data_IF_922351897873
#
_entry.id   IF_922351897873
#
_cell.length_a   1.000
_cell.length_b   1.000
_cell.length_c   1.000
_cell.angle_alpha   90.00
_cell.angle_beta   90.00
_cell.angle_gamma   90.00
#
_symmetry.space_group_name_H-M   'P 1'
#
loop_
_entity.id
_entity.type
_entity.pdbx_description
1 polymer ?
#
# COMPACT_ATOMS: atom_id res chain seq x y z
N UNK A 1 -0.61 -52.51 -37.53
CA UNK A 1 -1.26 -51.99 -35.73
C UNK A 1 0.26 -52.10 -35.39
N UNK A 2 0.84 -50.56 -35.53
CA UNK A 2 0.27 -49.54 -34.44
C UNK A 2 1.16 -49.09 -34.02
N UNK A 3 2.16 -47.83 -34.12
CA UNK A 3 3.34 -47.43 -33.36
C UNK A 3 1.94 -46.47 -32.72
N UNK A 4 3.06 -45.98 -31.57
CA UNK A 4 3.00 -44.79 -30.63
C UNK A 4 3.59 -44.32 -30.23
N UNK A 5 4.86 -43.58 -29.77
CA UNK A 5 5.72 -42.80 -28.78
C UNK A 5 4.65 -42.31 -28.18
N UNK A 6 4.74 -42.00 -26.62
CA UNK A 6 4.35 -40.77 -25.89
C UNK A 6 5.49 -39.99 -25.40
N UNK A 7 5.93 -39.22 -25.88
CA UNK A 7 5.95 -37.86 -25.23
C UNK A 7 5.19 -36.93 -24.16
N UNK A 8 4.64 -36.73 -22.82
CA UNK A 8 4.52 -35.89 -22.60
C UNK A 8 5.36 -35.21 -21.49
N UNK A 9 5.71 -34.34 -22.07
CA UNK A 9 5.25 -32.68 -22.04
C UNK A 9 5.05 -32.28 -20.34
N UNK A 10 6.28 -31.75 -19.95
CA UNK A 10 6.30 -30.59 -18.47
C UNK A 10 5.22 -30.38 -18.46
N UNK A 11 4.08 -30.40 -18.12
CA UNK A 11 3.38 -29.16 -17.69
C UNK A 11 3.68 -27.78 -17.01
N UNK A 12 4.26 -26.50 -17.44
CA UNK A 12 4.79 -25.48 -16.99
C UNK A 12 3.53 -25.18 -15.91
N UNK A 13 3.58 -24.77 -14.80
CA UNK A 13 2.64 -23.99 -13.87
C UNK A 13 2.81 -22.43 -14.34
N UNK A 14 1.69 -22.48 -15.06
CA UNK A 14 1.03 -20.74 -15.91
C UNK A 14 0.59 -20.35 -14.78
N UNK A 15 0.71 -19.25 -13.59
CA UNK A 15 0.33 -19.11 -12.67
C UNK A 15 -0.74 -17.80 -13.23
N UNK A 16 -1.30 -17.41 -13.27
CA UNK A 16 -2.28 -16.80 -13.60
C UNK A 16 -2.66 -16.32 -12.46
N UNK A 17 -1.66 -14.98 -12.24
CA UNK A 17 -2.26 -13.75 -10.63
C UNK A 17 -3.39 -13.32 -10.75
N UNK A 18 -4.76 -13.39 -11.78
CA UNK A 18 -5.80 -12.40 -11.89
C UNK A 18 -6.75 -12.77 -11.11
N UNK A 19 -6.67 -13.69 -10.20
CA UNK A 19 -7.93 -13.84 -9.08
C UNK A 19 -7.41 -13.34 -7.91
N UNK A 20 -6.57 -11.87 -7.61
CA UNK A 20 -7.05 -11.20 -6.30
C UNK A 20 -8.22 -10.50 -6.17
N UNK A 21 -9.33 -10.24 -5.50
CA UNK A 21 -10.62 -9.58 -5.43
C UNK A 21 -9.91 -8.12 -5.01
N UNK A 22 -9.85 -7.21 -6.05
CA UNK A 22 -9.08 -5.53 -5.84
C UNK A 22 -10.54 -4.78 -4.92
N UNK A 23 -11.40 -5.63 -4.43
CA UNK A 23 -12.82 -5.02 -4.57
C UNK A 23 -13.07 -4.33 -2.59
N UNK A 24 -12.47 -5.44 -2.19
CA UNK A 24 -12.10 -5.70 -0.79
C UNK A 24 -11.40 -4.32 -0.77
N UNK A 25 -11.71 -3.74 0.66
CA UNK A 25 -11.29 -3.15 0.80
C UNK A 25 -9.82 -3.87 2.31
N UNK A 26 -8.45 -3.34 1.73
CA UNK A 26 -7.35 -3.31 2.31
C UNK A 26 -7.07 -2.96 3.79
N UNK A 27 -6.95 -4.18 5.05
CA UNK A 27 -7.06 -4.24 6.56
C UNK A 27 -5.99 -4.83 6.90
N UNK A 28 -5.70 -4.31 7.89
CA UNK A 28 -4.72 -5.71 8.75
C UNK A 28 -5.13 -6.71 8.91
N UNK A 29 -4.09 -7.48 9.31
CA UNK A 29 -4.20 -8.94 9.21
C UNK A 29 -4.42 -9.53 10.39
N UNK A 30 -5.02 -10.12 11.21
CA UNK A 30 -4.73 -10.50 12.80
C UNK A 30 -3.67 -10.99 13.52
N UNK A 31 -2.47 -11.76 12.65
CA UNK A 31 -1.28 -11.93 13.18
C UNK A 31 -0.74 -10.56 13.13
N UNK A 32 0.12 -10.23 13.50
CA UNK A 32 1.29 -9.06 13.93
C UNK A 32 1.80 -9.18 15.26
N UNK A 33 2.62 -8.19 15.16
CA UNK A 33 3.47 -8.42 16.43
C UNK A 33 2.71 -7.76 17.80
N UNK A 34 3.29 -8.58 18.96
CA UNK A 34 2.98 -8.44 20.50
C UNK A 34 2.60 -6.70 20.91
N UNK A 35 2.91 -5.89 20.15
CA UNK A 35 3.15 -4.61 20.28
C UNK A 35 1.96 -3.23 19.64
N UNK A 36 1.70 -4.10 18.45
CA UNK A 36 0.50 -3.74 17.97
C UNK A 36 -0.31 -4.03 18.04
N UNK A 37 -1.65 -2.85 18.32
CA UNK A 37 -3.26 -3.09 18.51
C UNK A 37 -3.69 -2.64 17.39
N UNK A 38 -4.75 -2.96 17.61
CA UNK A 38 -5.41 -2.88 16.08
C UNK A 38 -7.32 -1.89 16.62
N UNK A 39 -7.21 -1.54 15.47
CA UNK A 39 -8.88 -1.00 15.64
C UNK A 39 -10.39 -1.92 15.37
N UNK A 40 -11.37 -1.60 16.04
CA UNK A 40 -12.04 -3.23 15.39
C UNK A 40 -12.17 -3.21 14.23
N UNK A 41 -12.42 -2.37 13.27
CA UNK A 41 -12.40 -2.54 12.17
C UNK A 41 -11.35 -2.52 11.18
N UNK A 42 -9.84 -3.26 11.69
CA UNK A 42 -9.03 -3.48 11.03
C UNK A 42 -8.09 -2.34 10.39
N UNK A 43 -8.69 -1.02 10.21
CA UNK A 43 -8.27 0.17 9.55
C UNK A 43 -7.20 0.80 10.05
N UNK A 44 -6.96 0.31 11.48
CA UNK A 44 -5.48 1.26 12.15
C UNK A 44 -5.01 -0.07 12.96
N UNK A 45 -3.64 0.20 12.40
CA UNK A 45 -2.47 -0.56 13.67
C UNK A 45 -1.86 0.59 14.76
N UNK A 46 -1.77 0.68 15.77
CA UNK A 46 -1.33 1.49 16.44
C UNK A 46 0.07 0.63 17.43
N UNK A 47 1.39 1.20 17.31
CA UNK A 47 2.16 0.55 18.32
C UNK A 47 1.62 1.08 19.46
N UNK A 48 1.51 0.37 20.81
CA UNK A 48 0.62 0.46 21.79
C UNK A 48 2.30 0.85 22.92
N UNK A 49 3.19 -0.20 22.76
CA UNK A 49 4.02 -0.20 23.57
C UNK A 49 5.37 0.00 23.10
N UNK A 50 6.59 -0.14 23.59
CA UNK A 50 8.04 -0.28 23.75
C UNK A 50 8.00 0.04 22.03
N UNK A 51 9.17 -0.15 21.46
CA UNK A 51 10.47 0.01 20.50
C UNK A 51 10.31 -0.94 19.51
N UNK A 52 9.93 -1.96 19.00
CA UNK A 52 9.73 -2.82 18.66
C UNK A 52 8.50 -4.28 18.87
N UNK A 53 8.68 -5.52 18.03
CA UNK A 53 7.72 -6.39 17.54
C UNK A 53 6.47 -5.60 17.29
N UNK A 54 6.26 -4.50 16.40
CA UNK A 54 5.59 -4.25 15.77
C UNK A 54 4.91 -4.24 14.36
N UNK A 55 5.45 -5.52 13.81
CA UNK A 55 5.26 -6.17 12.62
C UNK A 55 3.52 -6.25 12.23
N UNK A 56 3.45 -5.45 10.88
CA UNK A 56 1.57 -6.35 10.63
C UNK A 56 1.75 -6.13 9.21
N UNK A 57 0.69 -6.91 8.70
CA UNK A 57 0.72 -7.16 7.46
C UNK A 57 -0.70 -6.85 6.47
N UNK A 58 -1.21 -6.68 5.17
CA UNK A 58 -2.17 -6.31 4.96
C UNK A 58 -3.51 -7.91 5.27
N UNK A 59 -3.87 -8.33 4.73
CA UNK A 59 -5.21 -8.98 5.45
C UNK A 59 -5.65 -10.31 3.90
N UNK A 60 -4.87 -9.51 2.89
CA UNK A 60 -5.19 -10.50 1.80
C UNK A 60 -3.92 -10.20 1.12
N UNK A 61 -3.45 -10.76 -0.11
CA UNK A 61 -2.61 -10.50 -1.06
C UNK A 61 -2.59 -8.91 -1.91
N UNK A 62 -1.54 -8.71 -2.00
CA UNK A 62 -1.87 -7.21 -3.31
C UNK A 62 -1.22 -7.65 -4.34
N UNK A 63 -2.41 -7.48 -5.32
CA UNK A 63 -1.90 -7.67 -6.65
C UNK A 63 -0.82 -6.90 -7.06
N UNK A 64 -0.10 -6.98 -8.41
CA UNK A 64 0.76 -6.19 -9.26
C UNK A 64 -0.41 -5.10 -9.57
N UNK A 65 0.92 -3.65 -9.39
CA UNK A 65 0.42 -2.64 -9.46
C UNK A 65 -1.03 -2.20 -9.16
N UNK A 66 -1.08 -2.89 -7.58
CA UNK A 66 -2.45 -2.31 -6.61
C UNK A 66 -1.77 -1.38 -5.69
N UNK A 67 -2.33 -0.14 -5.28
CA UNK A 67 -1.56 0.48 -4.34
C UNK A 67 -2.50 0.20 -3.07
N UNK A 68 -1.47 0.46 -2.48
CA UNK A 68 -1.57 0.32 -0.96
C UNK A 68 -1.55 1.90 -0.60
N UNK A 69 -2.26 2.13 0.10
CA UNK A 69 -2.68 3.37 1.30
C UNK A 69 -2.70 3.86 2.77
N UNK A 70 -1.65 4.44 3.24
CA UNK A 70 -1.41 4.29 4.52
C UNK A 70 -1.06 5.93 4.79
N UNK A 71 -2.07 6.37 5.54
CA UNK A 71 -2.10 7.66 6.32
C UNK A 71 -1.82 7.48 7.64
N UNK A 72 -0.63 8.40 7.96
CA UNK A 72 0.09 8.40 9.78
C UNK A 72 -0.65 9.41 10.32
N UNK A 73 -1.61 8.61 10.92
CA UNK A 73 -2.86 8.68 11.97
C UNK A 73 -1.75 9.41 13.14
N UNK A 74 -1.11 8.71 13.64
CA UNK A 74 -0.32 9.72 15.20
C UNK A 74 1.82 9.30 14.76
N UNK A 75 2.16 10.13 15.26
CA UNK A 75 3.71 10.30 15.11
C UNK A 75 4.07 11.36 16.99
N UNK A 76 4.93 10.61 16.94
CA UNK A 76 6.10 11.30 18.14
C UNK A 76 7.38 11.28 17.38
N UNK A 77 7.88 12.76 18.25
CA UNK A 77 9.36 12.91 18.27
C UNK A 77 10.16 12.27 19.60
N UNK A 78 9.55 11.42 19.78
CA UNK A 78 10.19 11.11 21.05
C UNK A 78 11.03 9.91 20.83
N UNK A 79 11.31 9.76 19.48
CA UNK A 79 11.36 8.34 18.84
C UNK A 79 12.44 8.28 17.56
N UNK A 80 13.64 7.37 17.41
CA UNK A 80 14.59 7.93 16.51
C UNK A 80 13.86 6.79 15.27
N UNK A 81 14.13 6.92 14.26
CA UNK A 81 13.98 6.11 13.28
C UNK A 81 12.59 6.51 12.80
N UNK A 82 11.76 5.46 11.52
CA UNK A 82 10.73 5.51 10.85
C UNK A 82 9.86 4.41 10.78
N UNK A 83 8.63 4.57 10.01
CA UNK A 83 8.22 2.96 9.42
C UNK A 83 8.98 2.20 8.75
N UNK A 84 8.83 1.33 8.53
CA UNK A 84 9.60 0.60 7.31
C UNK A 84 8.35 -0.28 6.55
N UNK A 85 8.81 -0.59 5.48
CA UNK A 85 7.65 -1.45 4.37
C UNK A 85 8.21 -1.64 3.27
N UNK A 86 7.53 -2.76 2.77
CA UNK A 86 7.66 -3.47 1.85
C UNK A 86 6.23 -4.26 1.37
N UNK A 87 7.45 -5.75 1.27
CA UNK A 87 6.18 -6.92 0.81
C UNK A 87 6.95 -8.41 1.40
N UNK A 88 6.27 -8.92 1.22
CA UNK A 88 6.62 -10.72 1.91
C UNK A 88 5.52 -11.85 1.01
N UNK A 89 6.08 -12.49 0.35
CA UNK A 89 5.46 -13.67 0.17
C UNK A 89 5.64 -14.76 1.21
N UNK A 90 5.45 -14.34 2.58
CA UNK A 90 5.11 -15.22 3.57
C UNK A 90 3.48 -14.93 3.78
N UNK A 91 2.41 -15.98 4.21
CA UNK A 91 0.73 -16.05 4.14
C UNK A 91 1.02 -15.78 6.00
N UNK A 92 0.54 -14.88 5.61
CA UNK A 92 0.35 -14.38 7.63
C UNK A 92 -0.61 -15.29 8.12
N UNK A 93 -1.61 -15.54 7.02
CA UNK A 93 -2.36 -16.90 7.68
C UNK A 93 -2.00 -18.52 8.06
N UNK A 94 -1.01 -18.29 7.38
CA UNK A 94 -0.12 -19.72 7.50
C UNK A 94 1.01 -19.71 8.81
N UNK A 95 0.62 -18.57 9.50
CA UNK A 95 1.98 -18.16 10.69
C UNK A 95 1.44 -18.36 11.65
N UNK A 96 1.94 -19.44 12.68
CA UNK A 96 1.84 -19.20 14.07
C UNK A 96 2.15 -17.94 14.34
N UNK A 97 1.27 -17.41 15.20
CA UNK A 97 1.35 -15.52 15.62
C UNK A 97 2.23 -15.14 16.42
N UNK A 98 2.72 -16.35 17.49
CA UNK A 98 3.40 -16.06 18.51
C UNK A 98 5.34 -16.22 18.29
N UNK A 99 5.51 -16.42 16.72
CA UNK A 99 7.09 -16.58 16.54
C UNK A 99 7.24 -15.42 15.35
N UNK A 100 6.73 -14.15 15.27
CA UNK A 100 7.05 -12.89 14.42
C UNK A 100 8.75 -12.76 15.21
N UNK A 101 9.59 -12.13 14.27
CA UNK A 101 10.71 -11.19 14.56
C UNK A 101 10.38 -10.22 15.54
N UNK A 102 11.42 -9.43 16.16
CA UNK A 102 11.30 -8.17 16.75
C UNK A 102 11.29 -6.99 15.58
N UNK A 103 11.84 -7.34 14.52
CA UNK A 103 12.06 -6.08 13.31
C UNK A 103 11.48 -6.94 12.44
N UNK A 104 11.14 -5.78 11.32
CA UNK A 104 11.17 -6.05 9.69
C UNK A 104 12.62 -6.15 9.18
N UNK A 105 13.21 -5.16 9.99
CA UNK A 105 14.97 -5.26 9.21
C UNK A 105 15.68 -5.09 9.82
N UNK A 106 16.92 -6.16 10.45
CA UNK A 106 17.20 -6.75 9.46
C UNK A 106 16.18 -8.35 9.89
N UNK A 107 15.71 -8.72 10.54
CA UNK A 107 15.05 -10.39 10.58
C UNK A 107 14.65 -10.70 10.30
N UNK A 108 13.02 -10.14 9.76
CA UNK A 108 12.38 -10.82 8.45
C UNK A 108 13.47 -10.85 7.05
N UNK A 109 13.89 -9.28 6.43
CA UNK A 109 14.52 -9.14 5.27
C UNK A 109 15.69 -9.88 4.77
N UNK A 110 16.36 -10.90 6.45
CA UNK A 110 17.43 -11.61 6.07
C UNK A 110 17.08 -12.99 5.29
N UNK A 111 15.49 -13.18 5.92
CA UNK A 111 15.41 -14.44 5.34
C UNK A 111 14.45 -14.64 4.01
N UNK A 112 14.17 -15.40 2.95
CA UNK A 112 14.01 -15.22 1.90
C UNK A 112 12.57 -15.26 1.78
N UNK A 113 11.84 -14.39 0.70
CA UNK A 113 10.48 -14.46 0.83
C UNK A 113 9.62 -12.59 1.37
N UNK A 114 10.96 -12.26 1.82
CA UNK A 114 10.64 -10.73 2.71
C UNK A 114 11.35 -9.38 2.11
N UNK A 115 10.75 -8.62 2.18
CA UNK A 115 11.37 -7.27 1.67
C UNK A 115 11.03 -5.79 2.38
N UNK A 116 11.72 -4.92 2.78
CA UNK A 116 11.48 -4.02 3.27
C UNK A 116 12.43 -3.09 3.16
N UNK A 117 12.46 -1.83 3.28
CA UNK A 117 12.76 -0.84 3.47
C UNK A 117 12.46 0.22 4.58
N UNK A 118 13.55 1.03 5.16
CA UNK A 118 12.94 2.19 6.10
C UNK A 118 12.46 3.54 5.05
N UNK A 119 11.70 4.08 5.36
CA UNK A 119 10.75 5.27 4.88
C UNK A 119 12.05 6.71 5.18
N UNK A 120 11.79 7.54 4.25
CA UNK A 120 13.04 8.73 4.44
C UNK A 120 12.18 9.37 5.86
N UNK A 121 12.78 9.96 6.70
CA UNK A 121 12.32 10.85 7.66
C UNK A 121 11.43 11.90 7.65
N UNK A 122 11.64 12.64 6.48
CA UNK A 122 10.92 13.68 5.70
C UNK A 122 9.25 13.28 5.68
N UNK A 123 9.37 12.17 4.97
CA UNK A 123 7.96 11.56 4.99
C UNK A 123 6.74 11.03 5.78
N UNK A 124 7.45 10.86 7.03
CA UNK A 124 7.21 9.92 8.35
C UNK A 124 6.12 11.62 8.69
N UNK A 125 5.28 12.42 8.31
CA UNK A 125 4.93 13.43 8.90
C UNK A 125 3.30 13.02 9.37
N UNK A 126 2.57 13.34 10.11
CA UNK A 126 1.36 12.95 11.02
C UNK A 126 0.03 14.02 9.35
N UNK A 127 -0.49 12.74 9.28
CA UNK A 127 -1.46 13.34 8.26
C UNK A 127 -1.12 13.07 6.69
N UNK A 128 0.15 12.54 6.47
CA UNK A 128 0.92 12.57 5.07
C UNK A 128 -0.21 10.77 4.83
N UNK A 129 -0.25 10.38 3.40
CA UNK A 129 -0.47 9.22 3.16
C UNK A 129 0.50 8.95 2.07
N UNK A 130 1.29 7.68 2.45
CA UNK A 130 2.32 6.91 2.00
C UNK A 130 1.24 6.20 0.81
N UNK A 131 1.86 5.99 -0.37
CA UNK A 131 1.28 4.91 -1.13
C UNK A 131 1.91 4.65 -2.19
N UNK A 132 2.25 2.90 -2.03
CA UNK A 132 3.08 2.42 -2.56
C UNK A 132 2.14 0.89 -3.24
N UNK A 133 3.19 0.72 -4.12
CA UNK A 133 2.97 -0.85 -5.09
C UNK A 133 3.93 -1.10 -5.79
N UNK A 134 4.09 -2.58 -6.57
CA UNK A 134 5.08 -3.24 -6.90
C UNK A 134 4.13 -3.39 -8.20
N UNK A 135 5.55 -3.34 -9.65
CA UNK A 135 4.93 -3.65 -10.70
C UNK A 135 5.55 -5.22 -11.41
N UNK A 136 5.32 -5.47 -12.52
CA UNK A 136 5.62 -6.71 -12.98
C UNK A 136 7.04 -7.16 -12.77
N UNK A 137 7.66 -6.55 -12.43
CA UNK A 137 9.34 -6.38 -13.04
C UNK A 137 9.75 -6.70 -11.26
N UNK A 138 9.01 -6.49 -10.35
CA UNK A 138 9.44 -6.67 -9.24
C UNK A 138 10.14 -5.57 -8.59
N UNK A 139 9.70 -4.34 -9.25
CA UNK A 139 9.98 -2.82 -8.59
C UNK A 139 9.29 -2.32 -7.63
N UNK A 140 9.28 -2.19 -6.64
CA UNK A 140 8.46 -1.41 -5.43
C UNK A 140 8.48 0.04 -5.97
N UNK A 141 7.55 0.87 -5.97
CA UNK A 141 7.42 2.33 -6.35
C UNK A 141 6.67 2.84 -4.95
N UNK A 142 7.04 4.08 -4.70
CA UNK A 142 6.09 4.61 -3.68
C UNK A 142 5.71 6.05 -3.98
N UNK A 143 5.17 6.59 -3.44
CA UNK A 143 5.02 8.07 -3.03
C UNK A 143 4.13 8.50 -1.53
N UNK A 144 4.26 9.90 -1.66
CA UNK A 144 3.50 10.50 -0.50
C UNK A 144 1.90 11.85 -0.93
N UNK A 145 0.93 11.73 -1.07
CA UNK A 145 0.28 12.67 -0.87
C UNK A 145 -0.18 12.31 -2.51
N UNK A 146 -0.06 11.76 -2.85
CA UNK A 146 -0.93 11.17 -4.03
C UNK A 146 -0.14 11.65 -5.29
N UNK A 147 1.05 12.35 -4.80
CA UNK A 147 2.12 12.09 -5.44
C UNK A 147 3.52 11.13 -5.93
N UNK A 148 3.66 11.07 -7.00
CA UNK A 148 4.27 9.32 -7.16
C UNK A 148 6.24 9.92 -7.15
N UNK A 149 6.41 9.30 -5.96
CA UNK A 149 8.09 10.05 -5.64
C UNK A 149 9.28 8.66 -6.88
N UNK A 150 8.66 7.39 -6.68
CA UNK A 150 9.92 6.85 -7.59
C UNK A 150 10.49 5.40 -7.15
N UNK A 151 11.28 5.11 -7.74
CA UNK A 151 11.56 3.79 -7.44
C UNK A 151 12.21 3.56 -5.79
N UNK A 152 11.14 2.62 -4.78
CA UNK A 152 12.28 2.52 -3.83
C UNK A 152 13.12 1.60 -3.33
N UNK A 153 12.64 0.64 -3.97
CA UNK A 153 13.72 -0.97 -4.20
C UNK A 153 13.36 -1.73 -5.06
N UNK A 154 14.18 -2.84 -5.49
CA UNK A 154 13.95 -3.90 -6.48
C UNK A 154 13.92 -5.14 -6.35
N UNK A 155 13.64 -6.03 -7.06
CA UNK A 155 14.50 -7.72 -6.49
C UNK A 155 12.76 -8.47 -6.00
N UNK A 156 12.17 -8.07 -5.62
CA UNK A 156 10.64 -8.65 -5.53
C UNK A 156 10.19 -9.43 -6.05
N UNK A 157 9.93 -10.78 -5.57
CA UNK A 157 8.73 -11.92 -6.40
C UNK A 157 7.88 -11.49 -7.09
N UNK A 158 7.88 -11.81 -8.24
CA UNK A 158 6.46 -11.70 -8.70
C UNK A 158 5.50 -12.70 -9.44
N UNK A 159 6.21 -13.88 -9.18
CA UNK A 159 5.55 -15.40 -9.27
C UNK A 159 4.91 -15.83 -8.30
N UNK A 160 4.65 -15.08 -6.77
CA UNK A 160 3.46 -15.77 -5.92
C UNK A 160 3.00 -14.52 -5.24
N UNK A 161 2.36 -14.86 -4.43
CA UNK A 161 0.88 -13.94 -4.09
C UNK A 161 2.19 -13.11 -3.07
N UNK A 162 1.48 -11.69 -2.90
CA UNK A 162 2.55 -10.96 -1.98
C UNK A 162 1.70 -10.34 -0.69
N UNK A 163 2.00 -10.18 0.23
CA UNK A 163 0.86 -9.06 1.56
C UNK A 163 2.23 -7.91 1.61
N UNK A 164 0.59 -6.45 1.84
CA UNK A 164 1.86 -5.75 2.37
C UNK A 164 2.47 -6.08 3.86
N UNK A 165 3.76 -5.99 3.96
CA UNK A 165 4.66 -6.05 5.20
C UNK A 165 4.82 -4.68 5.42
N UNK A 166 4.67 -4.34 6.97
CA UNK A 166 4.85 -3.13 7.77
C UNK A 166 5.76 -3.10 8.98
N UNK A 167 6.19 -2.27 9.81
CA UNK A 167 6.91 -2.56 11.01
C UNK A 167 6.99 -1.23 11.47
N UNK A 168 5.86 -0.80 12.49
CA UNK A 168 5.57 0.21 12.73
C UNK A 168 6.74 0.83 13.63
N UNK A 169 7.97 1.45 13.51
CA UNK A 169 8.65 1.92 14.21
C UNK A 169 9.00 3.23 14.41
N UNK A 170 9.80 3.50 14.91
CA UNK A 170 10.31 5.31 15.31
C UNK A 170 9.52 5.93 15.59
N UNK A 171 9.67 7.21 15.28
CA UNK A 171 8.80 8.19 15.08
C UNK A 171 7.21 7.99 14.66
N UNK A 172 6.89 6.80 13.96
CA UNK A 172 5.03 6.37 13.37
C UNK A 172 4.76 5.51 14.86
N UNK A 173 3.97 6.08 15.13
CA UNK A 173 2.90 5.54 16.39
C UNK A 173 1.53 5.00 16.05
N UNK A 174 0.85 5.43 14.87
CA UNK A 174 -0.15 4.54 14.27
C UNK A 174 -0.68 4.85 12.09
N UNK A 175 -0.69 3.60 12.10
CA UNK A 175 -0.79 3.86 10.62
C UNK A 175 -2.38 3.35 10.00
N UNK A 176 -3.06 4.26 9.08
CA UNK A 176 -4.50 3.63 8.75
C UNK A 176 -4.34 3.22 7.21
N UNK A 177 -4.90 2.16 7.20
CA UNK A 177 -5.29 1.84 5.50
C UNK A 177 -6.60 2.97 5.12
N UNK A 178 -6.37 3.68 4.31
CA UNK A 178 -7.05 4.08 3.46
C UNK A 178 -7.28 4.38 2.34
N UNK A 179 -8.82 4.86 1.97
CA UNK A 179 -8.95 4.47 0.51
C UNK A 179 -8.59 5.87 -0.33
N UNK A 180 -7.54 5.96 -1.02
CA UNK A 180 -7.71 7.15 -2.08
C UNK A 180 -8.63 7.66 -2.98
N UNK A 181 -9.69 7.90 -2.17
CA UNK A 181 -10.88 8.90 -2.89
C UNK A 181 -9.62 9.53 -3.40
N UNK A 182 -9.46 9.71 -5.12
CA UNK A 182 -9.00 10.28 -5.76
C UNK A 182 -9.62 11.92 -5.51
N UNK A 183 -9.23 12.90 -5.54
CA UNK A 183 -10.05 14.51 -5.01
C UNK A 183 -10.62 14.82 -6.29
N UNK A 184 -11.41 13.90 -6.70
CA UNK A 184 -13.09 14.19 -8.10
C UNK A 184 -13.82 14.70 -6.64
N UNK A 185 -13.48 14.95 -5.81
CA UNK A 185 -14.65 16.08 -4.97
C UNK A 185 -14.52 17.40 -5.52
N UNK A 186 -14.14 17.24 -6.81
CA UNK A 186 -14.15 18.25 -7.77
C UNK A 186 -15.73 18.00 -8.67
N UNK A 187 -16.28 17.12 -8.19
CA UNK A 187 -17.86 17.33 -8.80
C UNK A 187 -19.08 17.98 -7.70
N UNK A 188 -18.86 17.73 -6.35
CA UNK A 188 -19.90 18.32 -5.65
C UNK A 188 -19.48 19.94 -5.69
N UNK A 189 -18.74 20.81 -6.01
CA UNK A 189 -18.69 22.03 -6.46
C UNK A 189 -19.80 22.06 -7.65
N UNK A 190 -19.19 20.99 -9.26
CA UNK A 190 -20.18 21.09 -10.21
C UNK A 190 -21.59 21.09 -9.88
N UNK A 191 -22.43 20.03 -9.12
CA UNK A 191 -23.68 19.55 -8.81
C UNK A 191 -24.24 20.69 -7.80
N UNK A 192 -23.30 21.41 -7.36
CA UNK A 192 -24.29 22.51 -6.25
C UNK A 192 -24.04 24.02 -6.88
N UNK A 193 -23.29 24.12 -8.18
CA UNK A 193 -23.67 25.43 -9.10
C UNK A 193 -24.37 24.93 -10.43
N UNK A 194 -24.66 23.54 -10.58
CA UNK A 194 -25.75 23.49 -11.93
C UNK A 194 -27.13 23.64 -11.18
N UNK A 195 -27.44 23.62 -9.78
CA UNK A 195 -28.43 23.68 -9.17
C UNK A 195 -28.79 25.28 -8.78
N UNK A 196 -27.73 26.38 -9.19
CA UNK A 196 -27.81 27.38 -9.18
C UNK A 196 -28.78 28.60 -9.84
N UNK A 197 -29.75 28.94 -9.54
CA UNK A 197 -30.37 30.05 -11.07
C UNK A 197 -29.11 31.15 -11.50
N UNK A 198 -28.35 31.37 -10.60
CA UNK A 198 -27.44 32.20 -11.03
C UNK A 198 -26.22 32.64 -11.92
N UNK A 199 -26.69 32.99 -13.00
CA UNK A 199 -25.63 32.95 -14.72
C UNK A 199 -24.57 33.62 -14.13
N UNK A 200 -24.16 34.60 -13.64
CA UNK A 200 -22.58 35.50 -13.15
C UNK A 200 -22.27 34.02 -12.92
N UNK A 201 -22.27 33.11 -11.99
CA UNK A 201 -21.71 31.86 -11.46
C UNK A 201 -21.86 30.81 -12.24
N UNK A 202 -22.43 30.47 -13.39
CA UNK A 202 -22.08 29.74 -14.59
C UNK A 202 -21.09 30.07 -15.30
N UNK A 203 -21.15 31.24 -15.69
CA UNK A 203 -19.80 31.71 -16.58
C UNK A 203 -18.57 31.82 -15.90
N UNK A 204 -18.58 31.85 -14.87
CA UNK A 204 -17.00 32.06 -13.89
C UNK A 204 -16.68 30.53 -13.60
N UNK A 205 -16.99 29.61 -14.61
CA UNK A 205 -16.92 28.29 -13.62
C UNK A 205 -16.10 27.57 -15.14
N UNK A 206 -17.06 27.83 -16.43
CA UNK A 206 -17.03 28.00 -17.93
C UNK A 206 -15.44 28.70 -18.07
N UNK A 207 -15.04 29.73 -18.16
CA UNK A 207 -13.87 30.37 -17.98
C UNK A 207 -12.62 29.62 -16.86
N UNK A 208 -12.92 29.25 -16.05
CA UNK A 208 -12.15 28.37 -15.01
C UNK A 208 -11.30 27.32 -15.95
N UNK A 209 -12.40 26.08 -16.35
CA UNK A 209 -12.45 25.33 -16.46
C UNK A 209 -11.71 25.00 -18.40
N UNK A 210 -12.23 25.96 -18.81
CA UNK A 210 -11.54 26.91 -19.89
C UNK A 210 -10.02 26.84 -19.76
N UNK A 211 -9.42 27.52 -18.96
CA UNK A 211 -8.20 27.61 -18.61
C UNK A 211 -7.58 26.40 -18.19
N UNK A 212 -8.24 25.64 -17.19
CA UNK A 212 -7.35 24.67 -16.91
C UNK A 212 -7.13 23.43 -18.34
N UNK A 213 -7.73 22.87 -18.93
CA UNK A 213 -7.72 22.60 -19.90
C UNK A 213 -6.85 22.78 -21.10
N UNK A 214 -6.51 24.27 -21.32
CA UNK A 214 -5.18 24.87 -21.61
C UNK A 214 -3.97 24.26 -21.38
N UNK A 215 -4.01 24.33 -20.12
CA UNK A 215 -2.47 24.16 -19.85
C UNK A 215 -2.57 22.67 -19.48
N UNK A 216 -2.66 21.88 -19.69
CA UNK A 216 -2.67 20.43 -19.63
C UNK A 216 -2.42 19.92 -21.22
N UNK A 217 -2.89 20.87 -22.28
CA UNK A 217 -2.10 20.24 -23.75
C UNK A 217 -1.31 21.44 -24.19
N UNK A 218 -0.59 21.86 -23.79
CA UNK A 218 0.42 22.24 -24.00
C UNK A 218 1.73 21.05 -24.01
N UNK A 219 2.19 20.54 -25.13
CA UNK A 219 3.42 19.93 -25.61
C UNK A 219 4.70 20.27 -24.83
#
# INVERSE_FOLDING_TARGET
MGNHSSSHSGKGFSADLTGVNTDWPIQFHDIHGDNVALSHDKARARRADSFCKSICFSNRPIAINERVYLKFSQTSSSWSGVLRFGFTSLDPGSTQGPDLPRYACPDMTNKPGNWAKALGERYAAINNVLHFWYNRNGDVMFGINGEDIGLFFTGVATNTPLWALMDIYGNTIEIEFVKFASTHSFEVTALNVSASSDCSRICAVKEFLGTLIMEHYRF
#
